data_IF_390008530241
#
_entry.id   IF_390008530241
#
_cell.length_a   1.000
_cell.length_b   1.000
_cell.length_c   1.000
_cell.angle_alpha   90.00
_cell.angle_beta   90.00
_cell.angle_gamma   90.00
#
_symmetry.space_group_name_H-M   'P 1'
#
loop_
_entity.id
_entity.type
_entity.pdbx_description
1 polymer ?
#
# COMPACT_ATOMS: atom_id res chain seq x y z
N UNK A 1 28.82 52.58 -2.18
CA UNK A 1 27.48 52.43 -2.17
C UNK A 1 26.56 51.38 -3.28
N UNK A 2 26.64 50.28 -3.17
CA UNK A 2 26.68 49.50 -4.29
C UNK A 2 24.93 48.86 -3.56
N UNK A 3 23.77 49.81 -4.72
CA UNK A 3 22.62 49.02 -4.60
C UNK A 3 22.20 47.22 -5.17
N UNK A 4 21.90 46.22 -3.87
CA UNK A 4 21.48 45.52 -4.17
C UNK A 4 20.00 45.08 -4.75
N UNK A 5 20.15 45.16 -6.03
CA UNK A 5 18.80 44.72 -6.32
C UNK A 5 18.19 43.32 -6.44
N UNK A 6 17.36 43.84 -5.43
CA UNK A 6 16.19 42.27 -5.00
C UNK A 6 15.69 41.73 -6.45
N UNK A 7 15.54 40.16 -6.47
CA UNK A 7 15.24 39.56 -7.66
C UNK A 7 13.93 39.83 -7.47
N UNK A 8 12.83 39.84 -8.67
CA UNK A 8 11.33 39.87 -8.77
C UNK A 8 10.49 38.71 -8.84
N UNK A 9 9.90 38.37 -7.57
CA UNK A 9 9.56 37.19 -7.01
C UNK A 9 8.24 37.48 -7.11
N UNK A 10 7.85 37.34 -8.80
CA UNK A 10 6.15 37.24 -9.22
C UNK A 10 6.46 36.79 -10.86
N UNK A 11 6.50 36.06 -11.48
CA UNK A 11 5.92 35.22 -12.11
C UNK A 11 5.01 34.02 -11.53
N UNK A 12 3.62 33.99 -11.70
CA UNK A 12 2.56 32.71 -11.06
C UNK A 12 3.32 31.71 -12.31
N UNK A 13 3.69 30.98 -11.34
CA UNK A 13 4.09 29.16 -11.56
C UNK A 13 2.63 28.69 -12.30
N UNK A 14 2.73 28.32 -13.68
CA UNK A 14 1.77 27.61 -14.79
C UNK A 14 0.90 26.84 -13.88
N UNK A 15 0.09 26.63 -13.35
CA UNK A 15 -1.08 25.89 -13.07
C UNK A 15 -1.39 24.68 -13.81
N UNK A 16 -0.36 23.68 -14.42
CA UNK A 16 -0.89 23.02 -15.39
C UNK A 16 -2.02 22.30 -14.51
N UNK A 17 -3.14 21.98 -14.99
CA UNK A 17 -4.48 21.40 -14.79
C UNK A 17 -4.09 20.15 -14.87
N UNK A 18 -3.17 19.49 -15.10
CA UNK A 18 -2.94 17.93 -14.46
C UNK A 18 -3.16 17.39 -13.77
N UNK A 19 -4.18 16.10 -13.36
CA UNK A 19 -4.87 15.51 -11.92
C UNK A 19 -3.27 15.23 -11.57
N UNK A 20 -2.82 15.15 -10.33
CA UNK A 20 -1.71 14.63 -9.79
C UNK A 20 -1.53 13.32 -10.13
N UNK A 21 -0.52 12.83 -10.13
CA UNK A 21 0.14 11.72 -10.62
C UNK A 21 1.34 10.88 -10.51
N UNK A 22 1.25 9.67 -10.32
CA UNK A 22 2.27 8.52 -9.76
C UNK A 22 3.38 8.61 -10.63
N UNK A 23 4.17 8.62 -10.22
CA UNK A 23 5.27 8.25 -11.29
C UNK A 23 6.25 7.11 -11.33
N UNK A 24 6.43 6.29 -10.41
CA UNK A 24 6.55 5.14 -10.36
C UNK A 24 5.95 4.02 -8.80
N UNK A 25 5.30 3.07 -9.59
CA UNK A 25 4.47 2.10 -8.85
C UNK A 25 5.91 0.92 -8.50
N UNK A 26 5.66 0.46 -7.58
CA UNK A 26 6.52 -0.92 -6.99
C UNK A 26 5.63 -1.77 -6.32
N UNK A 27 5.69 -3.04 -6.93
CA UNK A 27 4.81 -4.18 -6.57
C UNK A 27 6.16 -5.55 -6.08
N UNK A 28 5.90 -5.64 -4.89
CA UNK A 28 6.47 -7.12 -4.69
C UNK A 28 5.54 -8.29 -4.37
N UNK A 29 6.22 -9.29 -5.10
CA UNK A 29 5.56 -10.83 -5.37
C UNK A 29 6.21 -11.72 -4.85
N UNK A 30 5.03 -12.55 -5.21
CA UNK A 30 6.44 -14.26 -4.19
C UNK A 30 5.47 -15.39 -4.96
N UNK A 31 6.01 -16.15 -4.20
CA UNK A 31 5.16 -17.43 -4.88
C UNK A 31 3.56 -17.60 -4.42
N UNK A 32 3.15 -16.55 -3.69
CA UNK A 32 1.59 -17.25 -3.17
C UNK A 32 0.83 -16.71 -4.59
N UNK A 33 -0.53 -17.82 -4.54
CA UNK A 33 -1.51 -17.47 -5.08
C UNK A 33 -2.05 -15.91 -5.95
N UNK A 34 -2.13 -15.16 -5.06
CA UNK A 34 -2.76 -13.94 -5.67
C UNK A 34 -1.66 -13.33 -6.30
N UNK A 35 -0.23 -13.47 -6.32
CA UNK A 35 0.59 -12.69 -7.14
C UNK A 35 -0.04 -12.24 -8.70
N UNK A 36 -0.66 -13.28 -9.42
CA UNK A 36 -1.53 -12.38 -10.83
C UNK A 36 -2.71 -11.27 -10.05
N UNK A 37 -3.44 -11.48 -9.09
CA UNK A 37 -4.43 -10.21 -9.15
C UNK A 37 -3.92 -9.25 -8.29
N UNK A 38 -2.73 -9.05 -7.74
CA UNK A 38 -1.65 -8.28 -7.51
C UNK A 38 -1.22 -7.45 -8.07
N UNK A 39 -0.73 -8.35 -9.12
CA UNK A 39 0.41 -7.46 -10.11
C UNK A 39 -1.46 -6.83 -11.40
N UNK A 40 -2.15 -7.35 -11.81
CA UNK A 40 -3.02 -6.81 -12.52
C UNK A 40 -3.48 -5.70 -11.66
N UNK A 41 -3.87 -5.44 -10.58
CA UNK A 41 -3.87 -4.59 -9.71
C UNK A 41 -2.96 -3.23 -9.88
N UNK A 42 -2.04 -3.69 -9.82
CA UNK A 42 -1.33 -2.92 -9.80
C UNK A 42 -0.60 -2.01 -11.13
N UNK A 43 -0.91 -3.00 -12.11
CA UNK A 43 -1.02 -2.77 -13.80
C UNK A 43 -2.37 -1.67 -13.84
N UNK A 44 -3.45 -2.00 -13.56
CA UNK A 44 -3.91 -0.46 -13.95
C UNK A 44 -3.81 0.45 -12.98
N UNK A 45 -2.95 0.32 -12.03
CA UNK A 45 -3.08 2.22 -11.11
C UNK A 45 -1.82 2.32 -12.06
N UNK A 46 -1.42 1.44 -12.48
CA UNK A 46 -0.11 2.40 -13.36
C UNK A 46 -0.39 2.72 -14.89
N UNK A 47 -1.53 2.40 -15.64
CA UNK A 47 -1.91 2.74 -16.46
C UNK A 47 -3.14 4.15 -16.47
N UNK A 48 -4.03 3.64 -15.09
CA UNK A 48 -4.37 5.43 -14.84
C UNK A 48 -3.38 6.24 -14.44
N UNK A 49 -2.58 6.12 -14.38
CA UNK A 49 -1.13 7.00 -14.04
C UNK A 49 -0.20 8.04 -14.94
N UNK A 50 -0.21 6.56 -15.78
CA UNK A 50 1.08 6.67 -16.57
C UNK A 50 2.16 6.85 -16.01
N UNK A 51 2.55 5.68 -15.00
CA UNK A 51 3.14 5.64 -14.11
C UNK A 51 4.49 4.51 -14.62
N UNK A 52 5.85 4.48 -14.22
CA UNK A 52 6.47 3.17 -14.59
C UNK A 52 5.92 2.34 -13.39
N UNK A 53 5.87 0.48 -14.29
CA UNK A 53 5.28 -0.17 -13.16
C UNK A 53 6.73 -0.88 -13.05
N UNK A 54 7.38 -1.03 -11.79
CA UNK A 54 8.17 -1.90 -11.41
C UNK A 54 7.89 -3.42 -10.56
N UNK A 55 8.08 -4.26 -10.20
CA UNK A 55 7.54 -5.97 -9.87
C UNK A 55 8.95 -6.14 -9.63
N UNK A 56 8.81 -6.41 -8.24
CA UNK A 56 9.97 -7.37 -7.55
C UNK A 56 9.13 -8.48 -7.16
N UNK A 57 10.08 -9.66 -7.68
CA UNK A 57 10.17 -11.01 -6.98
C UNK A 57 10.60 -11.22 -5.74
N UNK A 58 10.32 -11.57 -5.18
CA UNK A 58 11.33 -12.16 -4.02
C UNK A 58 11.07 -13.66 -3.61
N UNK A 59 12.24 -14.09 -3.90
CA UNK A 59 12.19 -15.93 -3.65
C UNK A 59 12.19 -16.21 -2.70
N UNK A 60 11.37 -17.38 -2.07
CA UNK A 60 10.94 -17.47 -0.95
C UNK A 60 12.41 -18.36 -0.14
N UNK A 61 12.55 -18.52 1.11
CA UNK A 61 13.61 -18.62 1.37
C UNK A 61 13.52 -20.89 1.44
N UNK A 62 14.45 -20.95 0.85
CA UNK A 62 14.10 -23.09 0.65
C UNK A 62 13.76 -23.49 2.31
N UNK A 63 12.80 -24.27 2.38
CA UNK A 63 12.76 -24.41 4.02
C UNK A 63 13.20 -25.70 4.06
N UNK A 64 14.80 -25.75 4.60
CA UNK A 64 15.61 -27.28 4.55
C UNK A 64 14.26 -27.78 5.47
N UNK A 65 13.96 -29.15 4.77
CA UNK A 65 13.33 -30.06 5.65
C UNK A 65 14.41 -30.99 6.39
N UNK A 66 13.84 -31.17 7.63
CA UNK A 66 15.03 -32.49 8.46
C UNK A 66 15.33 -34.03 7.23
N UNK A 67 14.90 -34.42 6.82
CA UNK A 67 15.46 -35.57 5.29
C UNK A 67 16.73 -34.76 4.84
N UNK A 68 16.50 -33.31 4.39
CA UNK A 68 17.41 -33.31 3.76
C UNK A 68 18.60 -32.76 3.87
N UNK A 69 17.98 -32.08 5.69
CA UNK A 69 19.84 -31.88 6.63
C UNK A 69 20.51 -33.38 6.94
N UNK A 70 20.01 -34.41 6.61
CA UNK A 70 20.66 -35.38 6.78
C UNK A 70 21.41 -36.39 5.83
N UNK A 71 20.88 -35.97 4.34
CA UNK A 71 21.52 -35.66 3.28
C UNK A 71 22.67 -35.80 3.32
N UNK A 72 23.56 -36.48 2.40
CA UNK A 72 25.40 -36.19 2.04
C UNK A 72 25.89 -36.65 0.51
N UNK A 73 26.65 -35.47 0.35
CA UNK A 73 26.70 -35.77 -1.05
C UNK A 73 26.38 -35.99 -2.56
N UNK A 74 26.34 -36.70 -3.19
CA UNK A 74 25.72 -36.53 -4.60
C UNK A 74 24.23 -36.11 -4.54
N UNK A 75 23.52 -36.67 -3.35
CA UNK A 75 22.15 -36.58 -2.71
C UNK A 75 21.71 -35.01 -2.62
N UNK A 76 22.34 -34.25 -1.95
CA UNK A 76 22.24 -32.74 -1.50
C UNK A 76 22.82 -31.97 -2.93
N UNK A 77 23.32 -32.16 -3.55
CA UNK A 77 23.60 -31.51 -5.16
C UNK A 77 22.31 -31.59 -5.99
N UNK A 78 21.56 -32.96 -5.66
CA UNK A 78 20.47 -33.30 -6.88
C UNK A 78 19.04 -32.38 -6.07
N UNK A 79 19.13 -32.15 -4.86
CA UNK A 79 17.87 -31.90 -3.76
C UNK A 79 18.09 -30.13 -3.88
N UNK A 80 19.12 -29.61 -4.36
CA UNK A 80 19.84 -28.43 -4.69
C UNK A 80 19.33 -27.62 -5.94
N UNK A 81 19.89 -28.49 -7.11
CA UNK A 81 19.28 -28.19 -8.25
C UNK A 81 17.76 -28.76 -8.66
N UNK A 82 17.31 -29.51 -8.22
CA UNK A 82 15.54 -29.51 -8.12
C UNK A 82 14.78 -28.26 -7.58
N UNK A 83 15.41 -27.94 -6.31
CA UNK A 83 14.65 -26.59 -5.83
C UNK A 83 15.63 -25.22 -6.68
N UNK A 84 16.04 -24.78 -7.16
CA UNK A 84 16.62 -23.96 -8.14
C UNK A 84 15.68 -23.96 -9.04
N UNK A 85 15.63 -25.30 -10.20
CA UNK A 85 14.75 -25.48 -11.03
C UNK A 85 13.47 -24.98 -10.86
N UNK A 86 13.05 -25.55 -9.69
CA UNK A 86 11.46 -24.93 -9.33
C UNK A 86 11.45 -23.77 -9.24
N UNK A 87 12.27 -22.89 -8.09
CA UNK A 87 12.46 -21.70 -8.47
C UNK A 87 12.24 -21.02 -9.23
N UNK A 88 13.46 -21.17 -10.32
CA UNK A 88 13.22 -20.94 -11.57
C UNK A 88 12.02 -21.19 -12.72
N UNK A 89 11.37 -21.93 -12.58
CA UNK A 89 9.81 -22.20 -13.11
C UNK A 89 8.72 -21.51 -12.44
N UNK A 90 9.35 -20.75 -11.24
CA UNK A 90 7.86 -20.23 -10.58
C UNK A 90 8.07 -18.60 -10.82
N UNK A 91 9.71 -18.42 -10.85
CA UNK A 91 9.94 -16.78 -11.26
C UNK A 91 9.77 -16.54 -12.65
N UNK A 92 9.83 -17.78 -13.76
CA UNK A 92 9.54 -17.45 -15.19
C UNK A 92 7.50 -17.20 -15.15
N UNK A 93 6.91 -18.15 -14.78
CA UNK A 93 5.92 -18.11 -14.93
C UNK A 93 4.84 -16.54 -14.37
N UNK A 94 5.78 -15.88 -13.07
CA UNK A 94 5.38 -14.26 -12.67
C UNK A 94 6.00 -13.68 -13.81
N UNK A 95 7.11 -13.86 -14.22
CA UNK A 95 7.13 -12.98 -15.20
C UNK A 95 6.39 -12.89 -16.12
N UNK A 96 5.99 -13.86 -16.87
CA UNK A 96 5.19 -14.06 -18.12
C UNK A 96 3.62 -13.13 -17.65
N UNK A 97 3.44 -13.90 -16.41
CA UNK A 97 2.20 -12.46 -15.88
C UNK A 97 2.09 -11.17 -16.37
N UNK A 98 3.38 -10.73 -15.95
CA UNK A 98 3.95 -9.56 -15.71
C UNK A 98 3.95 -8.12 -16.92
N UNK A 99 4.85 -9.55 -18.04
CA UNK A 99 4.69 -9.03 -19.15
C UNK A 99 3.89 -8.90 -19.72
N UNK A 100 2.65 -9.84 -19.73
CA UNK A 100 1.40 -9.94 -20.28
C UNK A 100 0.55 -8.44 -19.86
N UNK A 101 0.70 -8.59 -18.36
CA UNK A 101 0.00 -7.30 -17.76
C UNK A 101 0.30 -5.47 -18.29
N UNK A 102 1.93 -5.69 -18.62
CA UNK A 102 2.63 -4.99 -19.36
C UNK A 102 1.88 -4.63 -20.60
N UNK A 103 1.60 -5.49 -21.42
CA UNK A 103 1.31 -5.71 -22.58
C UNK A 103 -0.24 -5.51 -23.15
N UNK A 104 -0.99 -5.63 -22.09
CA UNK A 104 -2.48 -5.69 -22.10
C UNK A 104 -2.57 -3.83 -21.59
N UNK A 105 -2.16 -3.59 -20.50
CA UNK A 105 -2.47 -2.46 -20.21
C UNK A 105 -1.50 -1.27 -21.01
N UNK A 106 -0.86 -1.13 -21.91
CA UNK A 106 0.20 -0.75 -22.96
C UNK A 106 0.94 0.35 -21.52
N UNK A 107 1.69 -0.15 -20.60
CA UNK A 107 2.59 0.03 -19.68
C UNK A 107 3.46 0.65 -20.49
N UNK A 108 4.29 1.83 -20.91
CA UNK A 108 5.36 2.19 -21.41
C UNK A 108 6.76 1.69 -20.53
N UNK A 109 6.43 2.03 -19.49
CA UNK A 109 7.78 1.95 -18.71
C UNK A 109 7.76 1.08 -17.41
N UNK A 110 7.99 -0.03 -17.99
CA UNK A 110 8.49 -1.42 -16.96
C UNK A 110 9.54 -1.89 -16.65
N UNK A 111 9.91 -2.63 -15.48
CA UNK A 111 11.09 -2.97 -14.86
C UNK A 111 10.50 -4.24 -13.87
N UNK A 112 11.46 -5.39 -14.47
CA UNK A 112 11.32 -6.78 -13.58
C UNK A 112 12.30 -7.05 -13.05
N UNK A 113 12.63 -6.87 -11.67
CA UNK A 113 13.18 -7.49 -10.62
C UNK A 113 13.00 -8.97 -9.52
N UNK A 114 14.34 -9.53 -9.75
CA UNK A 114 14.38 -10.63 -9.02
C UNK A 114 14.97 -10.77 -7.70
N UNK A 115 14.93 -10.88 -6.77
CA UNK A 115 15.86 -10.83 -5.29
C UNK A 115 15.88 -12.28 -4.94
N UNK A 116 16.92 -12.71 -4.66
CA UNK A 116 17.15 -14.22 -3.81
C UNK A 116 16.79 -14.11 -2.69
N UNK A 117 16.64 -13.45 -1.61
CA UNK A 117 16.24 -13.20 -0.46
C UNK A 117 15.39 -12.13 0.27
N UNK A 118 14.78 -12.06 1.30
CA UNK A 118 14.41 -11.15 2.11
C UNK A 118 15.36 -10.36 2.90
N UNK A 119 16.08 -9.46 2.28
CA UNK A 119 17.19 -8.79 2.90
C UNK A 119 16.98 -7.77 3.13
N UNK A 120 17.93 -6.78 4.24
CA UNK A 120 17.32 -5.12 3.90
C UNK A 120 17.55 -4.46 2.82
N UNK A 121 17.76 -5.18 1.62
CA UNK A 121 17.95 -5.21 0.10
C UNK A 121 16.47 -4.49 -0.40
N UNK A 122 15.58 -5.79 0.16
CA UNK A 122 14.33 -5.88 -0.42
C UNK A 122 13.65 -4.29 -0.17
N UNK A 123 13.91 -4.00 0.78
CA UNK A 123 12.88 -2.79 1.60
C UNK A 123 13.54 -1.50 0.99
N UNK A 124 14.94 -1.23 0.37
CA UNK A 124 15.73 -0.30 -0.05
C UNK A 124 14.78 0.05 -1.74
N UNK A 125 14.26 -0.99 -2.17
CA UNK A 125 13.73 -0.72 -3.19
C UNK A 125 12.34 0.03 -3.19
N UNK A 126 11.71 0.09 -2.23
CA UNK A 126 10.74 0.39 -2.14
C UNK A 126 10.77 2.57 -1.22
N UNK A 127 12.07 3.07 -1.23
CA UNK A 127 12.13 3.78 -0.88
C UNK A 127 12.11 5.04 -1.94
N UNK A 128 12.13 5.00 -3.00
CA UNK A 128 12.55 5.38 -4.56
C UNK A 128 11.02 5.55 -5.20
N UNK A 129 10.13 4.70 -5.04
CA UNK A 129 9.00 4.63 -5.21
C UNK A 129 7.92 5.43 -4.74
N UNK A 130 7.05 6.21 -5.25
CA UNK A 130 5.84 6.95 -4.85
C UNK A 130 4.66 6.24 -4.10
N UNK A 131 4.65 4.95 -4.65
CA UNK A 131 3.34 4.00 -4.18
C UNK A 131 4.08 2.53 -4.17
N UNK A 132 3.85 1.32 -2.88
CA UNK A 132 4.22 0.68 -2.82
C UNK A 132 2.96 -0.16 -2.87
N UNK A 133 2.91 -1.63 -3.58
CA UNK A 133 1.85 -2.45 -3.62
C UNK A 133 2.34 -3.46 -3.32
N UNK A 134 2.07 -4.41 -2.03
CA UNK A 134 2.44 -5.74 -1.39
C UNK A 134 1.13 -6.02 -0.92
N UNK A 135 0.97 -8.02 -1.12
CA UNK A 135 0.59 -8.35 -0.47
C UNK A 135 0.36 -8.42 1.16
N UNK A 136 -1.10 -8.67 1.15
CA UNK A 136 -1.13 -8.27 2.91
C UNK A 136 -0.51 -9.86 3.18
N UNK A 137 -0.05 -9.61 4.77
CA UNK A 137 0.15 -11.13 5.53
C UNK A 137 -0.96 -11.71 6.06
N UNK A 138 -1.12 -13.13 5.60
CA UNK A 138 -1.61 -13.83 6.14
C UNK A 138 -1.39 -13.85 7.60
N UNK A 139 -2.75 -14.32 8.65
CA UNK A 139 -2.89 -14.51 10.04
C UNK A 139 -2.48 -15.70 10.16
N UNK A 140 -1.43 -16.29 10.21
CA UNK A 140 -0.48 -17.59 10.88
C UNK A 140 -0.69 -17.68 12.24
N UNK A 141 -1.78 -17.91 13.19
CA UNK A 141 -1.71 -17.76 14.84
C UNK A 141 -0.61 -17.33 15.28
N UNK A 142 0.21 -16.78 15.39
CA UNK A 142 1.12 -16.20 16.20
C UNK A 142 2.11 -15.01 15.72
N UNK A 143 1.68 -13.87 16.23
CA UNK A 143 2.36 -13.15 15.68
C UNK A 143 4.34 -13.45 15.24
N UNK A 144 4.48 -13.31 14.03
CA UNK A 144 5.90 -13.43 13.83
C UNK A 144 6.77 -12.12 14.32
N UNK A 145 7.85 -12.46 15.41
CA UNK A 145 8.65 -11.86 15.31
C UNK A 145 10.09 -12.07 15.05
N UNK A 146 10.47 -11.67 13.74
CA UNK A 146 10.59 -10.38 13.59
C UNK A 146 9.05 -9.99 12.34
N UNK A 147 8.50 -8.63 12.79
CA UNK A 147 7.31 -8.49 11.95
C UNK A 147 8.03 -8.40 10.49
N UNK A 148 7.30 -9.08 9.33
CA UNK A 148 7.29 -9.79 7.84
C UNK A 148 7.17 -8.35 7.49
N UNK A 149 7.78 -8.36 5.80
CA UNK A 149 7.87 -7.60 5.16
C UNK A 149 6.65 -6.34 4.97
N UNK A 150 5.86 -6.51 5.09
CA UNK A 150 4.50 -5.89 4.80
C UNK A 150 4.14 -4.83 5.90
N UNK A 151 4.43 -5.19 7.00
CA UNK A 151 4.31 -4.33 8.62
C UNK A 151 5.76 -3.38 8.33
N UNK A 152 7.19 -4.08 7.87
CA UNK A 152 8.22 -3.52 8.22
C UNK A 152 8.26 -2.36 7.33
N UNK A 153 7.77 -2.64 5.74
CA UNK A 153 7.36 -1.71 5.28
C UNK A 153 6.56 -0.68 5.07
N UNK A 154 5.57 -0.88 5.65
CA UNK A 154 4.83 0.69 6.64
C UNK A 154 5.13 1.30 7.51
N UNK A 155 6.27 0.42 8.70
CA UNK A 155 6.30 1.16 9.87
C UNK A 155 8.13 2.01 9.22
N UNK A 156 8.63 1.44 8.02
CA UNK A 156 10.04 2.09 8.08
C UNK A 156 10.53 2.81 6.71
N UNK A 157 9.48 2.48 5.64
CA UNK A 157 9.54 2.99 4.59
C UNK A 157 9.53 4.16 3.63
N UNK A 158 8.72 4.79 4.85
CA UNK A 158 8.50 6.56 4.54
C UNK A 158 7.36 6.56 3.30
N UNK A 159 7.48 5.57 2.30
CA UNK A 159 6.40 5.49 1.31
C UNK A 159 4.84 4.73 1.69
N UNK A 160 4.27 5.59 1.04
CA UNK A 160 2.42 4.58 0.68
C UNK A 160 2.62 3.26 0.66
N UNK A 161 1.90 1.97 1.36
CA UNK A 161 1.68 0.89 1.24
C UNK A 161 0.30 0.59 0.97
N UNK A 162 0.18 -0.06 0.13
CA UNK A 162 -1.16 -0.26 -0.36
C UNK A 162 -0.77 -2.06 0.22
N UNK A 163 -1.55 -2.78 1.21
CA UNK A 163 -1.95 -3.66 1.06
C UNK A 163 -2.52 -4.25 0.64
N UNK A 164 -2.59 -5.54 -0.36
CA UNK A 164 -3.94 -6.37 -1.03
C UNK A 164 -4.19 -7.57 -0.47
N UNK A 165 -5.64 -7.80 -0.36
CA UNK A 165 -5.89 -8.94 0.41
C UNK A 165 -5.43 -10.24 -0.25
N UNK A 166 -5.23 -11.40 0.54
CA UNK A 166 -4.97 -12.57 -0.12
C UNK A 166 -5.82 -12.95 -1.08
N UNK A 167 -7.16 -12.59 -1.10
CA UNK A 167 -8.30 -13.48 -1.97
C UNK A 167 -8.72 -11.98 -3.04
N UNK A 168 -8.18 -10.98 -2.81
CA UNK A 168 -8.60 -10.18 -3.12
C UNK A 168 -8.48 -9.93 -5.17
N UNK A 169 -9.56 -9.27 -6.29
CA UNK A 169 -9.78 -9.43 -7.44
C UNK A 169 -9.11 -7.82 -7.36
N UNK A 170 -8.53 -7.77 -8.71
CA UNK A 170 -8.03 -6.91 -9.72
C UNK A 170 -9.24 -5.76 -9.61
N UNK A 171 -9.37 -4.55 -9.61
CA UNK A 171 -10.57 -3.77 -10.27
C UNK A 171 -9.96 -2.24 -9.92
N UNK A 172 -10.32 -0.85 -10.88
CA UNK A 172 -10.16 0.30 -10.38
C UNK A 172 -10.51 0.53 -9.65
N UNK A 173 -9.92 1.87 -8.89
CA UNK A 173 -9.79 2.39 -7.50
C UNK A 173 -11.42 3.79 -7.96
N UNK A 174 -12.22 3.43 -7.54
CA UNK A 174 -13.17 4.57 -7.99
C UNK A 174 -13.93 4.98 -6.62
N UNK A 175 -14.34 3.75 -5.54
CA UNK A 175 -14.75 4.24 -4.70
C UNK A 175 -13.99 4.41 -3.39
N UNK A 176 -13.63 5.03 -2.47
CA UNK A 176 -12.16 5.21 -1.60
C UNK A 176 -13.38 5.76 0.04
N UNK A 177 -12.93 5.20 1.03
CA UNK A 177 -13.32 4.82 2.41
C UNK A 177 -11.79 5.66 2.92
N UNK A 178 -12.08 6.99 3.41
CA UNK A 178 -11.11 7.19 4.58
C UNK A 178 -11.49 7.12 5.72
N UNK A 179 -10.58 6.34 6.85
CA UNK A 179 -10.66 6.29 8.36
C UNK A 179 -9.83 7.46 8.69
N UNK A 180 -10.49 8.44 9.12
CA UNK A 180 -9.86 10.23 9.77
C UNK A 180 -9.86 10.35 11.12
N UNK A 181 -9.09 10.05 11.47
CA UNK A 181 -8.95 10.45 13.26
C UNK A 181 -7.86 11.76 13.54
N UNK A 182 -7.58 12.99 12.14
CA UNK A 182 -7.00 14.00 12.51
C UNK A 182 -5.76 13.61 12.77
N UNK A 183 -4.89 12.75 12.95
CA UNK A 183 -3.56 12.55 13.35
C UNK A 183 -2.50 12.81 12.18
N UNK A 184 -1.33 13.40 12.40
CA UNK A 184 -0.32 13.10 11.43
C UNK A 184 -0.09 12.42 10.34
N UNK A 185 -0.52 11.07 11.05
CA UNK A 185 -0.95 9.66 10.02
C UNK A 185 -1.58 9.85 9.22
N UNK A 186 -2.84 10.12 9.58
CA UNK A 186 -3.91 9.84 8.42
C UNK A 186 -3.77 11.49 7.67
N UNK A 187 -3.65 12.51 7.92
CA UNK A 187 -2.83 13.63 6.91
C UNK A 187 -2.11 13.04 6.23
N UNK A 188 -1.25 12.52 6.60
CA UNK A 188 -0.61 12.00 5.73
C UNK A 188 -0.64 11.11 4.15
N UNK A 189 -1.90 10.01 4.75
CA UNK A 189 -2.07 8.61 4.12
C UNK A 189 -2.95 9.72 3.12
N UNK A 190 -3.90 10.69 3.50
CA UNK A 190 -4.92 11.53 2.71
C UNK A 190 -3.94 12.25 1.86
N UNK A 191 -3.07 12.90 2.12
CA UNK A 191 -1.91 13.77 1.03
C UNK A 191 -1.10 12.15 0.13
N UNK A 192 -0.89 11.67 0.24
CA UNK A 192 -0.34 10.41 -0.72
C UNK A 192 -1.25 9.70 -1.09
N UNK A 193 -2.66 9.59 -0.76
CA UNK A 193 -3.55 9.22 -1.70
C UNK A 193 -4.17 9.97 -2.83
N UNK A 194 -3.60 11.05 -2.55
CA UNK A 194 -4.41 12.52 -3.78
C UNK A 194 -4.58 12.11 -5.67
N UNK A 195 -3.41 11.20 -5.42
CA UNK A 195 -3.69 11.21 -7.43
C UNK A 195 -4.22 9.44 -7.24
N UNK A 196 -5.27 9.12 -6.59
CA UNK A 196 -5.90 8.16 -6.12
C UNK A 196 -7.31 8.53 -5.96
N UNK A 197 -7.50 9.61 -5.05
CA UNK A 197 -9.09 10.24 -4.82
C UNK A 197 -8.97 11.16 -5.97
N UNK A 198 -8.10 11.93 -6.83
CA UNK A 198 -8.29 12.40 -8.12
C UNK A 198 -9.19 12.10 -9.17
N UNK A 199 -9.03 10.50 -9.15
CA UNK A 199 -9.74 9.72 -9.93
C UNK A 199 -10.82 8.78 -9.38
N UNK A 200 -11.60 9.20 -7.85
CA UNK A 200 -12.55 8.93 -7.67
C UNK A 200 -13.75 9.00 -8.01
N UNK A 201 -14.92 8.13 -8.11
CA UNK A 201 -16.34 8.99 -8.56
C UNK A 201 -16.48 9.21 -7.31
N UNK A 202 -16.36 8.67 -5.82
CA UNK A 202 -16.94 8.89 -4.36
C UNK A 202 -15.92 8.66 -3.84
N UNK A 203 -16.05 9.32 -2.52
CA UNK A 203 -15.11 9.61 -1.18
C UNK A 203 -16.16 9.66 -0.42
N UNK A 204 -15.95 8.56 0.89
CA UNK A 204 -16.55 8.31 2.07
C UNK A 204 -15.61 9.08 3.23
N UNK A 205 -15.64 10.09 4.26
CA UNK A 205 -14.79 10.16 5.47
C UNK A 205 -15.80 9.76 6.52
N UNK A 206 -14.81 8.45 6.89
CA UNK A 206 -15.54 8.26 8.13
C UNK A 206 -14.55 8.62 9.66
N UNK A 207 -15.36 9.17 10.49
CA UNK A 207 -14.96 9.91 11.36
C UNK A 207 -15.46 9.10 12.67
N UNK A 208 -15.01 8.23 13.87
CA UNK A 208 -15.04 7.36 14.64
C UNK A 208 -14.78 8.17 16.37
N UNK A 209 -15.57 8.21 17.31
CA UNK A 209 -15.57 8.64 18.23
C UNK A 209 -15.18 10.35 18.77
N UNK A 210 -15.55 10.79 17.39
CA UNK A 210 -14.74 12.10 17.13
C UNK A 210 -15.34 13.29 18.67
N UNK A 211 -15.98 12.89 19.15
CA UNK A 211 -16.25 13.61 20.52
C UNK A 211 -15.41 13.37 21.74
N UNK A 212 -14.48 12.14 21.55
CA UNK A 212 -13.38 11.84 22.78
C UNK A 212 -11.80 12.70 21.82
N UNK A 213 -12.09 13.39 20.76
CA UNK A 213 -11.20 13.86 20.24
C UNK A 213 -10.88 15.48 19.49
N UNK A 214 -12.66 16.50 20.05
CA UNK A 214 -13.09 17.81 19.78
C UNK A 214 -12.02 18.43 19.43
N UNK A 215 -10.87 18.66 20.18
CA UNK A 215 -9.66 19.75 19.65
C UNK A 215 -9.50 19.38 18.46
N UNK A 216 -9.38 18.13 18.30
CA UNK A 216 -8.39 17.74 17.06
C UNK A 216 -9.70 18.00 15.41
N UNK A 217 -10.47 17.92 15.67
CA UNK A 217 -11.51 18.16 14.60
C UNK A 217 -12.52 19.70 14.61
N UNK A 218 -11.78 20.41 15.27
CA UNK A 218 -13.08 21.37 15.12
C UNK A 218 -14.16 21.24 15.63
N UNK A 219 -14.54 22.64 15.39
CA UNK A 219 -16.30 22.86 15.29
C UNK A 219 -17.51 21.84 14.67
N UNK A 220 -16.65 21.91 13.02
CA UNK A 220 -17.68 21.17 12.62
C UNK A 220 -16.26 19.63 12.20
N UNK A 221 -16.81 18.35 12.78
CA UNK A 221 -15.47 17.53 12.08
C UNK A 221 -15.42 16.92 10.91
N UNK A 222 -14.80 16.95 10.09
CA UNK A 222 -14.81 16.62 8.84
C UNK A 222 -15.06 17.73 7.73
N UNK A 223 -15.67 19.05 8.05
CA UNK A 223 -15.68 19.96 6.89
C UNK A 223 -14.93 20.11 5.89
N UNK A 224 -13.30 20.73 6.74
CA UNK A 224 -12.56 20.67 6.31
C UNK A 224 -11.63 19.87 5.36
N UNK A 225 -11.54 18.56 5.90
CA UNK A 225 -11.57 17.56 4.75
C UNK A 225 -12.34 17.18 3.84
N UNK A 226 -13.34 17.28 3.96
CA UNK A 226 -14.62 16.85 2.89
C UNK A 226 -14.13 18.67 1.98
N UNK A 227 -14.41 19.35 2.62
CA UNK A 227 -14.23 20.62 1.48
C UNK A 227 -12.77 20.70 0.36
N UNK A 228 -11.56 20.15 1.28
CA UNK A 228 -10.12 19.77 0.19
C UNK A 228 -10.11 18.92 -0.75
N UNK A 229 -11.39 17.63 -0.22
CA UNK A 229 -11.44 16.80 -1.30
C UNK A 229 -12.64 16.56 -2.36
N UNK A 230 -13.62 17.31 -1.88
CA UNK A 230 -14.28 17.86 -3.04
C UNK A 230 -14.09 18.84 -3.95
N UNK A 231 -12.90 19.43 -3.76
CA UNK A 231 -11.56 20.21 -4.56
C UNK A 231 -11.22 19.55 -5.64
N UNK A 232 -11.04 18.06 -5.51
CA UNK A 232 -10.24 17.33 -6.26
C UNK A 232 -11.01 16.77 -7.38
N UNK A 233 -12.44 16.74 -7.23
CA UNK A 233 -13.59 16.57 -8.20
C UNK A 233 -14.17 15.08 -7.73
N UNK A 234 -14.25 14.69 -6.54
CA UNK A 234 -14.84 13.36 -6.06
C UNK A 234 -16.46 14.24 -5.52
N UNK A 235 -17.06 12.99 -5.91
CA UNK A 235 -18.44 13.30 -4.83
C UNK A 235 -18.03 13.14 -3.22
N UNK A 236 -17.86 13.67 -2.32
CA UNK A 236 -18.10 13.52 -0.87
C UNK A 236 -18.66 13.24 0.01
N UNK A 237 -18.51 12.40 1.19
CA UNK A 237 -19.63 12.13 2.35
C UNK A 237 -19.01 12.05 3.31
N UNK A 238 -19.29 12.41 4.60
CA UNK A 238 -18.72 12.61 5.98
C UNK A 238 -19.97 11.79 7.09
N UNK A 239 -19.25 10.63 7.37
CA UNK A 239 -20.22 9.48 8.37
C UNK A 239 -18.93 9.98 9.67
N UNK A 240 -20.17 10.11 10.56
CA UNK A 240 -19.90 9.93 11.96
C UNK A 240 -20.44 9.48 13.02
N UNK A 241 -19.78 8.06 13.39
CA UNK A 241 -20.15 6.66 14.18
C UNK A 241 -19.41 7.04 15.37
N UNK A 242 -19.50 6.32 16.24
CA UNK A 242 -19.39 5.75 17.86
C UNK A 242 -19.56 4.24 17.94
N UNK A 243 -17.83 4.02 17.93
CA UNK A 243 -17.65 2.33 18.30
C UNK A 243 -16.97 2.03 19.25
N UNK A 244 -16.95 0.62 20.19
CA UNK A 244 -15.64 0.23 21.43
C UNK A 244 -15.31 -0.43 20.25
N UNK A 245 -15.41 -0.85 18.92
CA UNK A 245 -14.14 -1.36 18.31
C UNK A 245 -14.18 -0.35 16.91
N UNK A 246 -13.16 0.48 16.58
CA UNK A 246 -12.87 1.14 15.29
C UNK A 246 -12.65 0.30 14.43
N UNK A 247 -11.39 -0.74 14.24
CA UNK A 247 -11.35 -1.82 13.44
C UNK A 247 -12.03 -2.14 12.79
N UNK A 248 -12.94 -3.03 13.50
CA UNK A 248 -14.33 -3.97 12.64
C UNK A 248 -15.16 -2.55 12.21
N UNK A 249 -15.39 -1.33 12.64
CA UNK A 249 -16.65 -0.48 12.33
C UNK A 249 -15.81 -0.35 10.75
N UNK A 250 -14.83 0.11 10.41
CA UNK A 250 -14.20 0.68 9.30
C UNK A 250 -14.16 -0.49 8.60
N UNK A 251 -13.98 -1.44 8.53
CA UNK A 251 -14.05 -3.04 8.00
C UNK A 251 -15.51 -3.16 7.43
N UNK A 252 -16.71 -2.92 8.27
CA UNK A 252 -17.40 -2.79 8.08
C UNK A 252 -18.48 -1.62 6.85
N UNK A 253 -18.11 -0.50 7.45
CA UNK A 253 -18.54 0.25 6.59
C UNK A 253 -17.48 0.73 5.43
N UNK A 254 -16.51 0.07 4.99
CA UNK A 254 -15.95 -0.05 3.82
C UNK A 254 -16.74 -1.29 2.70
N UNK A 255 -17.66 -2.26 3.05
CA UNK A 255 -18.11 -3.23 3.20
C UNK A 255 -19.45 -2.20 2.95
N UNK A 256 -20.59 -1.88 3.33
CA UNK A 256 -21.38 -0.79 3.34
C UNK A 256 -21.63 0.18 2.13
N UNK A 257 -20.46 0.91 2.09
CA UNK A 257 -20.02 1.74 1.44
C UNK A 257 -19.48 1.10 -0.04
N UNK A 258 -19.58 -0.31 -0.31
CA UNK A 258 -18.71 -0.57 -1.17
C UNK A 258 -17.29 -0.46 -1.57
N UNK A 259 -17.00 -0.01 -0.98
CA UNK A 259 -15.22 0.85 -1.36
C UNK A 259 -14.56 -0.74 -2.02
N UNK A 260 -13.53 0.49 -2.62
CA UNK A 260 -12.24 -0.58 -3.39
C UNK A 260 -11.29 -0.09 -3.12
N UNK A 261 -11.44 0.73 -2.27
CA UNK A 261 -9.55 1.41 -0.97
C UNK A 261 -10.13 1.79 0.46
N UNK A 262 -9.45 1.23 1.29
CA UNK A 262 -9.36 1.91 2.33
C UNK A 262 -8.16 2.77 2.74
N UNK A 263 -8.11 3.86 3.04
CA UNK A 263 -7.21 4.79 3.21
C UNK A 263 -7.32 5.19 4.57
N UNK A 264 -6.00 5.03 5.03
CA UNK A 264 -6.12 5.16 6.49
C UNK A 264 -4.61 5.47 7.33
N UNK A 265 -4.01 6.15 7.98
CA UNK A 265 -2.96 6.22 8.89
C UNK A 265 -2.56 4.98 9.69
N UNK A 266 -1.15 4.68 9.74
CA UNK A 266 -0.83 3.82 10.93
C UNK A 266 0.14 4.04 11.57
N UNK A 267 -0.45 3.37 12.48
CA UNK A 267 0.28 3.75 14.34
C UNK A 267 0.27 5.15 14.69
N UNK A 268 -0.41 5.75 14.70
CA UNK A 268 -0.49 7.13 15.31
C UNK A 268 -0.68 7.35 16.88
N UNK A 269 -0.59 7.04 17.24
CA UNK A 269 -0.49 5.95 19.29
C UNK A 269 1.01 5.99 19.38
N UNK A 270 1.92 7.08 19.52
CA UNK A 270 3.47 7.00 20.19
C UNK A 270 3.05 6.38 21.65
N UNK A 271 2.92 4.85 21.82
CA UNK A 271 2.84 4.26 23.35
C UNK A 271 4.13 2.89 23.04
N UNK A 272 5.26 3.68 23.59
CA UNK A 272 6.51 2.50 24.03
C UNK A 272 6.26 1.33 22.79
N UNK A 273 7.88 1.38 22.26
CA UNK A 273 8.50 -0.10 21.46
C UNK A 273 7.94 -1.18 21.77
N UNK A 274 7.23 -1.61 23.15
CA UNK A 274 6.75 -2.66 23.58
C UNK A 274 5.56 -3.28 23.28
N UNK A 275 4.83 -2.46 22.42
CA UNK A 275 3.32 -2.98 21.77
C UNK A 275 3.00 -2.36 20.68
N UNK A 276 3.68 -2.74 19.18
CA UNK A 276 4.69 -2.37 18.26
C UNK A 276 2.54 -2.46 17.16
N UNK A 277 1.89 -2.89 17.52
CA UNK A 277 0.35 -2.81 16.86
C UNK A 277 -0.64 -2.16 17.89
N UNK A 278 -0.88 -0.73 17.36
CA UNK A 278 -2.16 -0.42 17.60
C UNK A 278 -3.47 -0.86 16.97
N UNK A 279 -4.20 -1.55 17.75
CA UNK A 279 -5.53 -2.41 17.98
C UNK A 279 -6.30 -2.33 16.35
N UNK A 280 -6.36 -0.64 15.94
CA UNK A 280 -7.24 -0.93 14.70
C UNK A 280 -6.29 -0.68 13.45
N UNK A 281 -5.28 -0.42 13.75
CA UNK A 281 -4.30 -0.74 12.44
C UNK A 281 -3.91 -2.54 12.58
N UNK A 282 -3.28 -2.63 13.60
CA UNK A 282 -3.71 -4.51 13.39
C UNK A 282 -4.94 -5.25 12.96
N UNK A 283 -6.19 -4.92 13.69
CA UNK A 283 -7.55 -5.38 12.70
C UNK A 283 -7.49 -5.40 11.21
N UNK A 284 -7.21 -4.10 10.61
CA UNK A 284 -7.15 -3.56 9.70
C UNK A 284 -6.25 -4.57 8.59
N UNK A 285 -5.15 -4.72 9.44
CA UNK A 285 -3.67 -5.08 8.28
C UNK A 285 -4.11 -6.60 8.33
N UNK A 286 -4.58 -7.68 9.19
CA UNK A 286 -4.71 -8.62 9.15
C UNK A 286 -6.47 -9.21 8.67
N UNK A 287 -7.34 -8.64 8.31
CA UNK A 287 -8.42 -8.66 8.47
C UNK A 287 -9.27 -8.00 7.12
N UNK A 288 -8.64 -7.14 6.59
CA UNK A 288 -9.27 -6.57 5.58
C UNK A 288 -9.52 -7.57 4.36
N UNK A 289 -10.84 -6.93 3.94
CA UNK A 289 -11.10 -8.07 2.70
C UNK A 289 -10.76 -7.19 1.34
N UNK A 290 -10.92 -5.75 1.33
CA UNK A 290 -10.37 -4.65 -0.06
C UNK A 290 -8.73 -4.68 0.11
N UNK A 291 -7.77 -3.77 -0.43
CA UNK A 291 -6.78 -2.93 -0.77
C UNK A 291 -6.90 -1.66 -0.02
N UNK A 292 -6.07 -1.83 1.01
CA UNK A 292 -5.78 -0.36 2.09
C UNK A 292 -4.35 -0.29 2.23
N UNK A 293 -4.96 1.24 1.63
CA UNK A 293 -3.36 2.28 1.89
C UNK A 293 -3.05 2.71 2.95
N UNK A 294 -2.19 2.51 3.40
CA UNK A 294 -1.32 3.13 5.05
C UNK A 294 0.10 3.95 4.69
N UNK A 295 -0.11 5.15 5.54
CA UNK A 295 0.85 5.92 5.45
C UNK A 295 1.41 6.26 6.85
N UNK A 296 2.60 6.22 7.46
CA UNK A 296 3.10 6.93 8.34
C UNK A 296 3.94 8.15 8.38
#
# INVERSE_FOLDING_TARGET
MSQCTAPNLAEPIPRTSSKPELGEILVFTDNRSEAASILEFAGLLAEENGARLISVFTQPVPAVTPPQTFARGTSIRKVIEEQDSQLESIEARHRAVFEDIVRRYGISRSEWRSLSHWSSEVAVNAYYADLVVISRPERTGQMSDPPGLAESLVLSSGRPIILFPPRGTASRVRRILIGWNATREAIRAVADAVPLLARADAVEVLIVDYQRQRARHGQEPGAEIARRLAALGAQVEVQRLSSGDVGHLLLSQAVAFRADLLVMGAYGHSTLRERLFGGVTRTVLYQAGLPVLMSR
#
